data_IF_338391401244
#
_entry.id   IF_338391401244
#
_cell.length_a   1.000
_cell.length_b   1.000
_cell.length_c   1.000
_cell.angle_alpha   90.00
_cell.angle_beta   90.00
_cell.angle_gamma   90.00
#
_symmetry.space_group_name_H-M   'P 1'
#
loop_
_entity.id
_entity.type
_entity.pdbx_description
1 polymer ?
#
# COMPACT_ATOMS: atom_id res chain seq x y z
N UNK A 1 33.29 8.81 -2.37
CA UNK A 1 33.46 7.11 -1.93
C UNK A 1 34.31 6.62 -0.66
N UNK A 2 35.50 6.05 -0.84
CA UNK A 2 36.28 5.77 -0.05
C UNK A 2 35.56 6.44 1.94
N UNK A 3 35.26 7.50 2.11
CA UNK A 3 35.22 7.84 2.88
C UNK A 3 33.52 7.73 3.21
N UNK A 4 32.59 7.43 2.41
CA UNK A 4 31.65 7.19 2.85
C UNK A 4 31.21 5.73 3.20
N UNK A 5 32.04 5.04 2.39
CA UNK A 5 32.08 3.17 2.53
C UNK A 5 32.29 2.67 3.65
N UNK A 6 33.51 3.82 4.80
CA UNK A 6 33.94 3.45 6.30
C UNK A 6 33.41 4.17 6.85
N UNK A 7 32.37 5.05 6.74
CA UNK A 7 32.37 6.18 7.64
C UNK A 7 31.18 5.14 9.33
N UNK A 8 30.34 4.86 8.37
CA UNK A 8 29.53 3.65 9.54
C UNK A 8 30.22 2.92 10.83
N UNK A 9 31.41 2.61 10.23
CA UNK A 9 32.53 1.91 11.20
C UNK A 9 32.55 2.85 12.69
N UNK A 10 32.54 4.52 12.39
CA UNK A 10 32.78 5.06 13.60
C UNK A 10 31.43 5.85 14.25
N UNK A 11 29.73 5.12 13.68
CA UNK A 11 29.33 5.20 14.31
C UNK A 11 28.50 4.31 15.14
N UNK A 12 27.65 4.71 16.10
CA UNK A 12 27.18 4.10 17.56
C UNK A 12 26.23 3.38 16.70
N UNK A 13 26.52 1.96 16.19
CA UNK A 13 25.69 0.87 15.24
C UNK A 13 25.02 0.01 16.56
N UNK A 14 23.90 -0.22 16.49
CA UNK A 14 23.38 -1.74 17.26
C UNK A 14 23.86 -2.69 16.26
N UNK A 15 23.55 -3.56 17.30
CA UNK A 15 23.65 -5.25 16.49
C UNK A 15 23.15 -5.68 14.86
N UNK A 16 21.64 -5.36 14.86
CA UNK A 16 21.28 -5.35 13.71
C UNK A 16 21.82 -4.64 12.67
N UNK A 17 21.96 -3.08 12.96
CA UNK A 17 22.83 -2.02 11.96
C UNK A 17 23.83 -2.39 11.77
N UNK A 18 24.81 -3.01 12.94
CA UNK A 18 26.27 -3.84 12.33
C UNK A 18 26.04 -4.75 10.72
N UNK A 19 25.19 -5.71 11.34
CA UNK A 19 25.04 -6.54 10.22
C UNK A 19 24.83 -6.12 8.79
N UNK A 20 23.39 -5.34 8.59
CA UNK A 20 23.09 -4.54 8.03
C UNK A 20 24.50 -4.02 7.04
N UNK A 21 25.21 -3.18 7.39
CA UNK A 21 26.24 -2.72 6.82
C UNK A 21 27.22 -3.65 6.82
N UNK A 22 27.70 -4.74 7.74
CA UNK A 22 28.79 -5.60 6.84
C UNK A 22 28.24 -6.55 5.46
N UNK A 23 26.72 -6.45 5.43
CA UNK A 23 26.00 -6.96 4.52
C UNK A 23 26.14 -6.41 2.77
N UNK A 24 26.22 -4.82 3.43
CA UNK A 24 26.13 -4.04 2.38
C UNK A 24 27.95 -3.50 1.86
N UNK A 25 28.70 -4.00 2.62
CA UNK A 25 30.13 -4.01 2.03
C UNK A 25 29.82 -4.48 1.41
N UNK A 26 29.52 -5.91 1.74
CA UNK A 26 29.98 -7.42 0.77
C UNK A 26 29.62 -6.95 -0.47
N UNK A 27 28.32 -6.42 -0.53
CA UNK A 27 28.27 -6.15 -2.21
C UNK A 27 28.81 -4.78 -2.75
N UNK A 28 28.90 -3.76 -1.79
CA UNK A 28 29.59 -2.62 -2.85
C UNK A 28 30.70 -3.26 -2.85
N UNK A 29 31.90 -3.94 -2.28
CA UNK A 29 32.97 -4.42 -2.66
C UNK A 29 33.14 -5.29 -4.03
N UNK A 30 32.45 -5.80 -4.57
CA UNK A 30 32.18 -6.72 -5.55
C UNK A 30 31.59 -5.76 -6.69
N UNK A 31 31.59 -4.19 -6.37
CA UNK A 31 31.28 -3.50 -7.61
C UNK A 31 32.24 -2.05 -6.99
N UNK A 32 32.99 -1.96 -6.31
CA UNK A 32 33.98 -0.93 -5.94
C UNK A 32 34.42 -0.18 -6.91
N UNK A 33 35.07 -0.60 -7.93
CA UNK A 33 35.40 -0.04 -9.21
C UNK A 33 34.76 1.48 -9.62
N UNK A 34 33.42 0.69 -9.38
CA UNK A 34 32.48 1.82 -10.49
C UNK A 34 31.81 2.57 -9.59
N UNK A 35 31.90 2.49 -8.03
CA UNK A 35 31.59 3.27 -6.57
C UNK A 35 32.70 4.13 -6.69
N UNK A 36 33.87 3.52 -6.96
CA UNK A 36 34.82 4.29 -6.74
C UNK A 36 35.22 5.38 -7.25
N UNK A 37 34.85 5.58 -8.83
CA UNK A 37 33.87 6.64 -9.69
C UNK A 37 33.39 7.40 -9.61
N UNK A 38 32.51 7.50 -8.60
CA UNK A 38 31.52 8.67 -8.20
C UNK A 38 31.95 9.34 -7.08
N UNK A 39 32.16 10.69 -7.74
CA UNK A 39 32.60 12.02 -6.64
C UNK A 39 31.56 11.85 -5.59
N UNK A 40 31.52 11.82 -4.35
CA UNK A 40 31.23 12.02 -2.97
C UNK A 40 31.14 13.21 -2.55
N UNK A 41 30.29 14.42 -1.77
CA UNK A 41 30.23 15.41 -1.48
C UNK A 41 29.68 15.25 -0.23
N UNK A 42 28.67 15.20 0.01
CA UNK A 42 27.75 14.69 1.25
C UNK A 42 27.94 13.53 2.30
N UNK A 43 28.32 13.52 3.38
CA UNK A 43 28.49 12.28 4.33
C UNK A 43 28.14 12.22 5.29
N UNK A 44 27.08 11.65 5.44
CA UNK A 44 26.06 11.58 6.85
C UNK A 44 26.74 11.33 7.75
N UNK A 45 26.21 11.87 9.13
CA UNK A 45 26.93 11.23 10.37
C UNK A 45 25.47 10.38 11.12
N UNK A 46 24.66 10.00 10.32
CA UNK A 46 24.28 8.78 10.84
C UNK A 46 23.45 7.63 9.81
N UNK A 47 23.79 6.68 10.58
CA UNK A 47 23.86 5.69 9.47
C UNK A 47 22.19 5.43 8.27
N UNK A 48 21.19 6.33 8.62
CA UNK A 48 19.89 6.34 7.97
C UNK A 48 20.28 7.24 6.83
N UNK A 49 21.61 8.35 7.05
CA UNK A 49 21.50 9.52 6.16
C UNK A 49 22.71 8.79 5.11
N UNK A 50 24.00 7.68 5.60
CA UNK A 50 24.34 7.19 4.91
C UNK A 50 23.73 6.26 3.80
N UNK A 51 22.81 5.25 4.54
CA UNK A 51 21.98 4.28 3.50
C UNK A 51 21.71 5.49 2.50
N UNK A 52 20.87 6.15 2.82
CA UNK A 52 20.16 7.09 1.54
C UNK A 52 21.33 7.45 0.41
N UNK A 53 22.51 8.05 0.81
CA UNK A 53 23.24 8.99 0.05
C UNK A 53 24.33 7.55 -0.41
N UNK A 54 24.34 6.51 0.10
CA UNK A 54 24.66 5.28 -0.86
C UNK A 54 23.78 4.98 -1.61
N UNK A 55 22.37 4.57 -1.46
CA UNK A 55 21.09 4.09 -2.34
C UNK A 55 21.26 5.39 -3.31
N UNK A 56 21.42 6.34 -3.44
CA UNK A 56 21.25 7.58 -4.31
C UNK A 56 22.59 7.52 -5.17
N UNK A 57 23.59 7.20 -4.89
CA UNK A 57 24.95 6.48 -5.62
C UNK A 57 24.44 5.21 -5.99
N UNK A 58 24.04 4.06 -5.99
CA UNK A 58 23.79 3.04 -6.40
C UNK A 58 22.89 3.09 -7.45
N UNK A 59 21.93 3.90 -7.40
CA UNK A 59 20.58 4.27 -8.58
C UNK A 59 20.33 5.32 -9.12
N UNK A 60 21.42 6.56 -8.89
CA UNK A 60 21.11 7.55 -9.52
C UNK A 60 22.64 8.16 -10.65
N UNK A 61 23.58 7.63 -10.00
CA UNK A 61 25.62 8.32 -10.18
C UNK A 61 26.09 7.55 -10.38
N UNK A 62 25.91 6.07 -10.36
CA UNK A 62 26.59 5.34 -10.74
C UNK A 62 26.65 5.42 -12.20
N UNK A 63 27.88 5.35 -12.77
CA UNK A 63 27.38 4.66 -14.57
C UNK A 63 27.30 3.11 -14.67
N UNK A 64 26.07 3.36 -15.33
CA UNK A 64 25.38 2.03 -15.90
C UNK A 64 26.26 1.47 -17.33
N UNK A 65 26.84 2.84 -17.91
CA UNK A 65 27.56 2.19 -19.08
C UNK A 65 28.83 1.26 -19.02
N UNK A 66 29.33 1.34 -17.97
CA UNK A 66 30.60 1.01 -17.39
C UNK A 66 30.25 -0.72 -16.85
N UNK A 67 29.19 -0.85 -16.34
CA UNK A 67 29.14 -1.75 -15.51
C UNK A 67 28.86 -3.51 -16.50
N UNK A 68 29.80 -4.50 -16.39
CA UNK A 68 29.70 -5.60 -16.70
C UNK A 68 28.11 -6.51 -16.46
N UNK A 69 27.99 -7.02 -17.18
CA UNK A 69 26.50 -7.94 -17.07
C UNK A 69 26.25 -8.69 -15.94
N UNK A 70 27.38 -8.99 -15.53
CA UNK A 70 27.11 -9.94 -13.78
C UNK A 70 27.66 -8.60 -12.94
N UNK A 71 27.56 -7.86 -12.53
CA UNK A 71 27.72 -6.95 -11.76
C UNK A 71 26.34 -5.95 -11.81
N UNK A 72 25.49 -6.00 -13.07
CA UNK A 72 23.76 -5.22 -12.89
C UNK A 72 22.79 -6.21 -11.49
N UNK A 73 22.90 -7.52 -11.31
CA UNK A 73 22.11 -7.89 -10.04
C UNK A 73 22.61 -7.55 -8.93
N UNK A 74 24.50 -7.38 -8.98
CA UNK A 74 24.80 -7.23 -7.53
C UNK A 74 24.50 -5.62 -7.06
N UNK A 75 24.43 -4.62 -8.32
CA UNK A 75 24.25 -3.38 -7.67
C UNK A 75 22.44 -3.72 -7.70
N UNK A 76 21.83 -4.23 -8.68
CA UNK A 76 20.10 -4.39 -8.09
C UNK A 76 20.24 -4.70 -6.21
N UNK A 77 20.59 -6.14 -5.86
CA UNK A 77 20.92 -6.41 -5.14
C UNK A 77 21.37 -5.34 -3.47
N UNK A 78 22.51 -4.47 -3.85
CA UNK A 78 22.58 -3.25 -3.20
C UNK A 78 21.64 -2.39 -2.79
N UNK A 79 20.94 -2.55 -3.96
CA UNK A 79 19.69 -0.93 -3.99
C UNK A 79 18.53 -1.96 -2.91
N UNK A 80 18.50 -2.68 -3.08
CA UNK A 80 17.52 -3.77 -2.12
C UNK A 80 17.49 -3.89 -0.88
N UNK A 81 18.87 -3.84 -0.49
CA UNK A 81 19.71 -4.28 0.85
C UNK A 81 19.51 -2.73 1.33
N UNK A 82 20.05 -1.87 0.77
CA UNK A 82 19.48 -0.04 1.28
C UNK A 82 18.26 0.33 1.37
N UNK A 83 17.62 -0.14 0.90
CA UNK A 83 15.92 -0.06 0.55
C UNK A 83 15.14 -0.87 2.03
N UNK A 84 15.41 -1.58 2.18
CA UNK A 84 15.30 -2.22 3.26
C UNK A 84 15.88 -1.78 4.35
N UNK A 85 16.78 -1.50 4.44
CA UNK A 85 18.07 -0.32 5.63
C UNK A 85 17.27 0.36 6.29
N UNK A 86 17.01 1.60 4.96
CA UNK A 86 16.02 2.67 5.17
C UNK A 86 14.54 2.20 5.76
N UNK A 87 13.97 1.56 5.34
CA UNK A 87 12.60 1.01 5.79
C UNK A 87 13.01 0.76 7.41
N UNK A 88 13.88 -0.89 7.78
CA UNK A 88 14.13 -1.02 9.22
C UNK A 88 14.19 0.64 9.83
N UNK A 89 14.84 1.40 9.51
CA UNK A 89 15.63 2.24 10.48
C UNK A 89 14.70 3.48 10.32
N UNK A 90 13.43 3.85 9.36
CA UNK A 90 12.50 4.54 9.93
C UNK A 90 11.40 3.92 10.50
N UNK A 91 11.00 2.23 10.23
CA UNK A 91 10.15 2.11 11.52
C UNK A 91 10.87 1.58 12.78
N UNK A 92 11.80 1.57 13.20
CA UNK A 92 12.28 1.52 14.61
C UNK A 92 12.16 2.89 14.75
N UNK A 93 11.98 3.71 14.65
CA UNK A 93 11.68 5.58 14.95
C UNK A 93 10.62 5.14 15.49
N UNK A 94 9.63 4.50 15.50
CA UNK A 94 8.00 4.39 16.08
C UNK A 94 7.89 3.86 16.81
N UNK A 95 9.12 3.27 17.59
CA UNK A 95 9.12 2.76 18.80
C UNK A 95 9.05 3.56 19.87
N UNK A 96 9.37 5.02 19.44
CA UNK A 96 9.47 6.35 20.78
C UNK A 96 9.20 7.35 20.04
N UNK A 97 9.11 7.29 18.89
CA UNK A 97 8.87 8.79 18.39
C UNK A 97 7.06 9.20 18.69
N UNK A 98 7.36 10.36 19.56
CA UNK A 98 5.93 11.17 19.68
C UNK A 98 4.91 11.61 18.38
N UNK A 99 3.97 11.69 18.99
CA UNK A 99 2.57 11.75 17.50
C UNK A 99 3.03 12.87 16.79
N UNK A 100 3.66 14.42 17.00
CA UNK A 100 3.86 15.47 16.63
C UNK A 100 5.22 15.02 15.56
N UNK A 101 5.97 14.51 15.80
CA UNK A 101 7.11 14.09 14.90
C UNK A 101 6.50 12.75 13.44
N UNK A 102 5.81 12.26 14.08
CA UNK A 102 4.83 11.05 13.01
C UNK A 102 4.82 11.75 12.22
N UNK A 103 3.74 12.91 12.30
CA UNK A 103 2.96 13.86 11.92
C UNK A 103 3.68 14.58 10.54
N UNK A 104 4.68 15.20 11.47
CA UNK A 104 5.16 15.93 10.99
C UNK A 104 6.72 15.16 9.54
N UNK A 105 6.70 14.21 10.13
CA UNK A 105 7.67 13.60 8.73
C UNK A 105 6.45 12.71 7.80
N UNK A 106 5.29 12.74 8.04
CA UNK A 106 4.42 12.18 7.10
C UNK A 106 4.37 13.42 6.52
N UNK A 107 4.15 14.60 6.69
CA UNK A 107 3.95 15.96 6.33
C UNK A 107 5.25 16.57 5.41
N UNK A 108 6.18 16.18 5.76
CA UNK A 108 7.37 16.46 5.05
C UNK A 108 7.36 15.77 3.43
N UNK A 109 6.83 14.19 3.81
CA UNK A 109 7.21 13.30 2.64
C UNK A 109 5.81 13.38 2.27
N UNK A 110 4.77 14.07 2.18
CA UNK A 110 3.24 13.91 1.10
C UNK A 110 3.31 13.59 -0.18
N UNK A 111 4.46 14.66 -0.79
CA UNK A 111 4.64 14.49 -2.12
C UNK A 111 4.91 12.92 -2.54
N UNK A 112 6.22 12.41 -1.80
CA UNK A 112 6.78 11.21 -2.15
C UNK A 112 6.28 9.85 -1.53
N UNK A 113 5.51 10.24 -0.70
CA UNK A 113 4.46 8.96 -0.33
C UNK A 113 2.96 9.04 -1.17
N UNK A 114 3.09 9.74 -2.04
CA UNK A 114 1.24 9.52 -2.50
C UNK A 114 0.27 9.60 -1.79
N UNK A 115 0.40 10.97 -0.71
CA UNK A 115 0.03 10.70 0.64
C UNK A 115 -1.52 11.03 -0.19
N UNK A 116 -1.91 12.09 -0.74
CA UNK A 116 -3.21 12.46 -1.05
C UNK A 116 -4.43 11.20 -2.14
N UNK A 117 -3.17 10.24 -2.58
CA UNK A 117 -4.14 9.36 -3.65
C UNK A 117 -4.19 7.93 -2.28
N UNK A 118 -3.37 7.91 -1.49
CA UNK A 118 -3.30 7.22 -0.45
C UNK A 118 -5.02 7.39 0.26
N UNK A 119 -4.92 8.36 1.38
CA UNK A 119 -5.82 9.16 1.72
C UNK A 119 -7.29 8.54 1.09
N UNK A 120 -7.61 9.17 -0.43
CA UNK A 120 -8.80 9.10 -1.14
C UNK A 120 -8.69 7.47 -1.29
N UNK A 121 -8.29 6.64 -1.35
CA UNK A 121 -8.91 5.13 -0.50
C UNK A 121 -9.23 4.88 0.90
N UNK A 122 -8.54 5.62 1.66
CA UNK A 122 -9.57 5.46 2.79
C UNK A 122 -10.86 5.85 3.12
N UNK A 123 -11.35 7.23 2.42
CA UNK A 123 -11.94 8.01 2.03
C UNK A 123 -13.13 7.55 1.70
N UNK A 124 -12.80 6.97 0.34
CA UNK A 124 -13.57 6.24 -0.54
C UNK A 124 -14.08 4.72 0.32
N UNK A 125 -13.25 3.96 1.28
CA UNK A 125 -13.49 2.69 1.99
C UNK A 125 -14.21 2.83 3.05
N UNK A 126 -14.30 4.07 3.78
CA UNK A 126 -14.61 3.83 5.01
C UNK A 126 -16.58 4.04 5.02
N UNK A 127 -17.55 4.64 4.23
CA UNK A 127 -18.52 4.09 4.03
C UNK A 127 -18.78 2.66 4.08
N UNK A 128 -18.03 2.42 3.17
CA UNK A 128 -18.18 0.75 2.59
C UNK A 128 -17.60 -0.37 3.70
N UNK A 129 -16.95 0.07 4.93
CA UNK A 129 -16.59 -0.61 5.86
C UNK A 129 -17.54 -1.40 6.14
N UNK A 130 -18.80 -0.65 6.22
CA UNK A 130 -20.31 -1.07 7.03
C UNK A 130 -21.29 -2.33 5.97
N UNK A 131 -20.78 -2.22 4.99
CA UNK A 131 -21.25 -3.21 4.06
C UNK A 131 -20.88 -4.45 3.91
N UNK A 132 -21.71 -5.55 4.11
CA UNK A 132 -21.13 -6.73 3.46
C UNK A 132 -20.57 -7.34 2.31
N UNK A 133 -19.72 -7.84 2.54
CA UNK A 133 -18.57 -8.11 1.44
C UNK A 133 -19.79 -8.23 0.34
N UNK A 134 -20.86 -9.54 0.45
CA UNK A 134 -21.38 -9.88 -0.44
C UNK A 134 -22.24 -9.03 -1.37
N UNK A 135 -22.57 -7.90 -0.06
CA UNK A 135 -23.09 -6.98 -1.16
C UNK A 135 -22.87 -6.02 -1.64
N UNK A 136 -21.60 -5.82 -1.64
CA UNK A 136 -20.31 -5.37 -2.86
C UNK A 136 -20.37 -5.17 -4.11
N UNK A 137 -20.44 -5.03 -5.03
CA UNK A 137 -20.14 -4.72 -6.34
C UNK A 137 -18.93 -5.53 -6.42
N UNK A 138 -18.59 -5.95 -7.65
CA UNK A 138 -16.88 -6.52 -7.74
C UNK A 138 -16.01 -5.66 -7.43
N UNK A 139 -16.01 -4.34 -7.97
CA UNK A 139 -14.90 -3.65 -8.26
C UNK A 139 -14.99 -2.88 -6.81
N UNK A 140 -15.77 -2.96 -6.12
CA UNK A 140 -15.68 -2.09 -4.27
C UNK A 140 -15.12 -3.25 -3.77
N UNK A 141 -15.68 -4.72 -3.98
CA UNK A 141 -14.53 -5.69 -2.63
C UNK A 141 -13.04 -5.96 -3.62
N UNK A 142 -12.90 -5.47 -4.74
CA UNK A 142 -11.54 -5.81 -5.26
C UNK A 142 -10.80 -4.37 -4.85
N UNK A 143 -11.66 -3.57 -4.41
CA UNK A 143 -10.87 -2.21 -4.05
C UNK A 143 -10.82 -2.65 -2.41
N UNK A 144 -11.57 -2.81 -1.49
CA UNK A 144 -11.42 -3.37 -0.20
C UNK A 144 -10.55 -4.69 0.37
N UNK A 145 -10.43 -5.32 -0.63
CA UNK A 145 -9.71 -6.77 -0.83
C UNK A 145 -8.01 -6.36 -1.25
N UNK A 146 -7.80 -5.35 -1.75
CA UNK A 146 -6.36 -5.12 -2.50
C UNK A 146 -5.66 -5.11 -3.66
N UNK A 147 -6.96 -5.47 -4.95
CA UNK A 147 -6.00 -6.01 -5.75
C UNK A 147 -6.88 -5.38 -6.77
N UNK A 148 -5.92 -4.95 -7.77
CA UNK A 148 -5.80 -3.94 -8.95
C UNK A 148 -6.61 -4.68 -10.31
N UNK A 149 -7.63 -4.80 -10.75
CA UNK A 149 -8.13 -5.05 -12.08
C UNK A 149 -8.60 -4.12 -13.74
N UNK A 150 -8.53 -4.27 -14.67
CA UNK A 150 -9.36 -3.51 -15.30
C UNK A 150 -10.26 -3.08 -15.61
N UNK A 151 -11.50 -3.51 -14.74
CA UNK A 151 -12.58 -3.10 -14.51
C UNK A 151 -12.46 -1.54 -13.85
N UNK A 152 -11.95 -1.75 -12.73
CA UNK A 152 -11.43 -0.67 -11.82
C UNK A 152 -11.08 0.52 -12.57
N UNK A 153 -12.55 1.85 -12.88
CA UNK A 153 -12.63 2.37 -13.86
C UNK A 153 -11.41 3.82 -12.98
N UNK A 154 -10.58 4.27 -13.87
CA UNK A 154 -10.04 5.82 -13.41
C UNK A 154 -11.21 6.79 -12.45
N UNK A 155 -12.22 7.25 -13.85
CA UNK A 155 -12.73 8.13 -12.75
C UNK A 155 -13.61 7.93 -11.84
N UNK A 156 -13.87 6.44 -11.53
CA UNK A 156 -14.55 6.06 -9.72
C UNK A 156 -13.03 6.33 -9.26
N UNK A 157 -12.44 5.21 -9.09
CA UNK A 157 -11.56 4.69 -8.23
C UNK A 157 -10.23 5.32 -8.87
N UNK A 158 -10.03 6.53 -8.11
CA UNK A 158 -8.48 7.79 -8.38
C UNK A 158 -7.70 7.61 -7.32
N UNK A 159 -7.45 6.57 -7.44
CA UNK A 159 -6.26 5.62 -6.31
C UNK A 159 -5.86 4.62 -6.66
N UNK A 160 -4.92 4.40 -6.49
CA UNK A 160 -4.56 2.73 -6.71
C UNK A 160 -5.08 1.72 -5.30
N UNK A 161 -6.10 1.07 -5.34
CA UNK A 161 -6.39 -0.04 -4.48
C UNK A 161 -5.64 -0.63 -3.93
N UNK A 162 -4.24 -1.11 -4.02
CA UNK A 162 -3.23 -2.31 -3.81
C UNK A 162 -2.05 -1.62 -2.73
N UNK A 163 -2.54 0.27 -2.49
CA UNK A 163 -2.21 0.63 -1.45
C UNK A 163 -2.28 0.06 -0.24
N UNK A 164 -1.99 0.24 0.94
CA UNK A 164 -1.92 -0.48 2.32
C UNK A 164 -2.23 -2.31 2.01
N UNK A 165 -1.28 -2.74 1.49
CA UNK A 165 -1.30 -3.76 1.04
C UNK A 165 -1.73 -4.64 -0.16
N UNK A 166 -1.18 -4.63 -0.98
CA UNK A 166 -1.70 -5.71 -2.23
C UNK A 166 -1.60 -7.15 -1.79
N UNK A 167 -2.88 -7.88 -2.40
CA UNK A 167 -3.04 -9.05 -2.03
C UNK A 167 -3.30 -9.81 -3.34
N UNK A 168 -2.59 -8.87 -4.74
CA UNK A 168 -2.99 -9.51 -6.06
C UNK A 168 -2.23 -11.16 -6.30
N UNK A 169 -1.57 -11.31 -5.67
CA UNK A 169 -0.65 -12.88 -5.66
C UNK A 169 -1.31 -13.98 -4.74
N UNK A 170 -2.69 -13.47 -4.24
CA UNK A 170 -3.22 -14.49 -3.17
C UNK A 170 -4.50 -15.16 -4.52
N UNK A 171 -4.04 -15.37 -5.37
CA UNK A 171 -5.28 -15.82 -6.21
C UNK A 171 -6.39 -16.72 -5.82
N UNK A 172 -6.26 -18.27 -4.85
CA UNK A 172 -7.22 -18.56 -4.38
C UNK A 172 -8.02 -18.23 -3.52
N UNK A 173 -7.32 -17.02 -2.30
CA UNK A 173 -7.90 -15.98 -1.99
C UNK A 173 -8.88 -15.63 -2.37
N UNK A 174 -8.55 -14.53 -3.37
CA UNK A 174 -9.52 -13.68 -4.36
C UNK A 174 -10.45 -14.69 -5.33
N UNK A 175 -10.24 -15.99 -5.61
CA UNK A 175 -11.19 -16.54 -6.30
C UNK A 175 -12.46 -17.17 -5.22
N UNK A 176 -11.73 -17.89 -3.98
CA UNK A 176 -12.88 -17.91 -2.88
C UNK A 176 -13.58 -16.61 -2.10
N UNK A 177 -13.31 -15.41 -2.13
CA UNK A 177 -13.68 -13.82 -1.80
C UNK A 177 -14.96 -13.51 -2.86
N UNK A 178 -14.67 -13.83 -4.76
CA UNK A 178 -15.19 -14.06 -5.44
C UNK A 178 -16.66 -14.83 -5.34
N UNK A 179 -16.42 -16.41 -5.21
CA UNK A 179 -17.44 -17.36 -5.31
C UNK A 179 -18.47 -17.69 -4.06
N UNK A 180 -17.35 -17.28 -2.47
CA UNK A 180 -18.27 -16.91 -0.96
C UNK A 180 -18.04 -15.87 -0.21
N UNK A 181 -18.47 -14.94 -0.86
CA UNK A 181 -18.17 -13.97 0.06
C UNK A 181 -18.63 -13.55 1.22
N UNK A 182 -19.78 -14.36 1.52
CA UNK A 182 -20.44 -14.44 2.71
C UNK A 182 -19.95 -15.15 4.20
N UNK A 183 -18.80 -15.64 3.01
CA UNK A 183 -18.25 -16.70 4.44
C UNK A 183 -16.87 -15.59 4.98
N UNK A 184 -16.53 -14.37 3.96
CA UNK A 184 -15.26 -13.65 4.87
C UNK A 184 -16.63 -12.54 5.42
N UNK A 185 -17.79 -12.43 5.52
CA UNK A 185 -18.42 -11.54 6.20
C UNK A 185 -18.94 -11.99 7.46
N UNK A 186 -18.95 -13.81 7.85
CA UNK A 186 -18.63 -14.22 8.57
C UNK A 186 -17.46 -13.86 9.88
N UNK A 187 -16.92 -13.71 9.46
CA UNK A 187 -15.70 -13.35 10.11
C UNK A 187 -15.19 -12.28 10.25
N UNK A 188 -15.40 -10.89 9.30
CA UNK A 188 -15.65 -9.58 9.67
C UNK A 188 -16.40 -9.62 10.66
N UNK A 189 -17.53 -10.22 11.01
CA UNK A 189 -18.90 -10.05 12.11
C UNK A 189 -18.33 -10.03 13.03
N UNK A 190 -17.01 -10.67 13.72
CA UNK A 190 -16.69 -10.62 14.65
C UNK A 190 -15.46 -9.38 15.09
N UNK A 191 -15.32 -8.86 13.99
CA UNK A 191 -14.65 -7.26 14.27
C UNK A 191 -15.65 -6.25 14.30
N UNK A 192 -15.98 -5.54 15.60
CA UNK A 192 -16.53 -4.62 15.64
C UNK A 192 -16.32 -3.37 14.70
N UNK A 193 -17.38 -2.08 14.46
CA UNK A 193 -17.22 -1.16 13.16
C UNK A 193 -16.57 -0.06 14.32
N UNK A 194 -17.10 0.56 15.56
CA UNK A 194 -16.62 1.19 16.02
C UNK A 194 -16.45 0.31 17.88
N UNK A 195 -15.68 1.28 18.96
CA UNK A 195 -15.22 1.03 20.16
C UNK A 195 -14.51 -0.28 20.15
N UNK A 196 -13.81 -0.86 20.91
CA UNK A 196 -12.78 -1.38 21.56
C UNK A 196 -13.01 -2.90 20.63
N UNK A 197 -11.43 -3.19 19.74
CA UNK A 197 -11.35 -4.40 19.58
C UNK A 197 -10.51 -5.58 20.27
N UNK A 198 -11.39 -6.39 20.89
CA UNK A 198 -10.38 -6.81 21.98
C UNK A 198 -9.14 -8.57 21.49
N UNK A 199 -8.67 -9.03 22.26
CA UNK A 199 -8.26 -10.00 21.34
C UNK A 199 -9.39 -11.50 21.15
N UNK A 200 -10.37 -11.17 21.75
CA UNK A 200 -11.40 -12.55 21.65
C UNK A 200 -12.00 -12.45 19.95
N UNK A 201 -12.44 -10.97 19.90
CA UNK A 201 -12.93 -10.42 18.82
C UNK A 201 -11.83 -11.05 17.15
N UNK A 202 -11.02 -11.04 17.31
CA UNK A 202 -9.78 -10.96 16.53
C UNK A 202 -9.59 -13.03 16.79
N UNK A 203 -9.70 -13.53 18.07
CA UNK A 203 -9.44 -14.86 17.76
C UNK A 203 -10.58 -15.69 16.81
N UNK A 204 -11.88 -15.14 17.40
CA UNK A 204 -13.07 -15.36 16.78
C UNK A 204 -13.09 -15.30 14.97
N UNK A 205 -12.27 -14.30 14.39
CA UNK A 205 -12.68 -13.62 13.46
C UNK A 205 -11.13 -14.85 12.47
N UNK A 206 -10.16 -14.96 13.13
CA UNK A 206 -9.62 -15.71 12.81
C UNK A 206 -9.77 -17.51 12.44
N UNK A 207 -10.83 -18.15 13.22
CA UNK A 207 -11.38 -19.62 13.92
C UNK A 207 -12.75 -19.31 12.25
N UNK A 208 -13.45 -18.11 12.12
CA UNK A 208 -14.21 -17.97 10.83
C UNK A 208 -13.27 -17.62 9.47
N UNK A 209 -12.46 -16.93 9.46
CA UNK A 209 -11.54 -16.90 8.56
C UNK A 209 -11.00 -18.33 7.89
N UNK A 210 -10.37 -18.90 8.64
CA UNK A 210 -9.46 -20.27 8.38
C UNK A 210 -10.75 -21.23 7.90
N UNK A 211 -11.93 -20.94 8.55
CA UNK A 211 -13.47 -21.68 8.12
C UNK A 211 -14.02 -21.48 6.77
N UNK A 212 -13.26 -20.23 6.17
CA UNK A 212 -13.33 -20.06 4.55
C UNK A 212 -12.89 -20.49 3.38
N UNK A 213 -11.87 -21.29 4.14
CA UNK A 213 -10.86 -22.28 3.36
C UNK A 213 -11.41 -23.55 3.40
N UNK A 214 -11.70 -24.21 4.46
CA UNK A 214 -12.37 -25.31 4.72
C UNK A 214 -12.39 -26.91 3.15
N UNK A 215 -13.48 -25.80 2.66
CA UNK A 215 -13.66 -26.75 1.41
C UNK A 215 -12.66 -26.43 0.16
N UNK A 216 -11.77 -25.78 0.38
CA UNK A 216 -10.57 -25.42 -0.75
C UNK A 216 -9.35 -25.93 -0.21
N UNK A 217 -8.65 -26.02 -1.73
CA UNK A 217 -6.98 -26.49 -1.55
C UNK A 217 -5.88 -25.13 -0.94
N UNK A 218 -6.67 -24.00 -1.32
CA UNK A 218 -6.02 -23.00 -1.00
C UNK A 218 -6.13 -22.89 0.62
N UNK A 219 -4.76 -21.93 1.31
CA UNK A 219 -4.12 -22.00 3.02
C UNK A 219 -4.27 -20.64 3.33
N UNK A 220 -5.05 -20.38 3.81
CA UNK A 220 -5.15 -19.30 4.48
C UNK A 220 -4.30 -18.26 4.91
N UNK A 221 -3.96 -17.30 4.39
CA UNK A 221 -2.63 -16.48 4.93
C UNK A 221 -2.82 -15.33 5.65
N UNK A 222 -1.83 -14.68 6.20
CA UNK A 222 -1.89 -13.19 7.31
C UNK A 222 -2.31 -11.97 6.32
N UNK A 223 -1.37 -11.80 5.10
CA UNK A 223 -1.35 -10.88 3.89
C UNK A 223 -2.79 -10.58 3.78
N UNK A 224 -3.79 -11.39 3.24
CA UNK A 224 -5.26 -11.32 2.57
C UNK A 224 -5.89 -10.83 4.47
N UNK A 225 -6.27 -12.16 5.37
CA UNK A 225 -6.43 -11.36 6.42
C UNK A 225 -5.96 -10.00 7.00
N UNK A 226 -5.38 -9.70 7.40
CA UNK A 226 -4.94 -8.20 7.37
C UNK A 226 -5.41 -7.01 6.68
N UNK A 227 -5.42 -7.66 4.94
CA UNK A 227 -5.47 -6.68 4.50
C UNK A 227 -7.17 -6.45 4.55
N UNK A 228 -8.19 -6.92 5.12
CA UNK A 228 -9.31 -6.91 5.31
C UNK A 228 -9.96 -6.55 6.55
N UNK A 229 -9.03 -7.17 7.88
CA UNK A 229 -8.94 -5.85 9.18
C UNK A 229 -8.94 -5.02 8.87
N UNK A 230 -7.48 -4.28 8.44
CA UNK A 230 -7.12 -3.44 8.19
C UNK A 230 -8.13 -2.32 7.36
N UNK A 231 -8.69 -3.10 6.86
CA UNK A 231 -9.76 -1.99 5.76
C UNK A 231 -11.05 -1.33 6.90
N UNK A 232 -11.18 -2.87 7.68
CA UNK A 232 -12.59 -3.51 8.34
C UNK A 232 -12.16 -1.96 9.49
N UNK A 233 -11.03 -1.86 10.40
CA UNK A 233 -10.65 -0.93 11.18
C UNK A 233 -9.64 -0.40 11.00
N UNK A 234 -8.88 0.68 10.28
CA UNK A 234 -7.73 0.94 10.15
C UNK A 234 -7.11 1.95 10.77
N UNK A 235 -8.12 1.71 12.40
CA UNK A 235 -7.27 2.06 13.75
C UNK A 235 -6.96 1.47 14.26
N UNK A 236 -7.15 -0.05 13.73
CA UNK A 236 -6.60 -1.20 14.78
C UNK A 236 -5.09 -2.26 14.32
N UNK A 237 -5.93 -2.06 12.76
CA UNK A 237 -5.21 -3.79 12.53
C UNK A 237 -4.12 -3.29 11.21
N UNK A 238 -2.81 -3.16 11.60
CA UNK A 238 -1.68 -2.87 10.78
C UNK A 238 -1.92 -3.95 9.30
N UNK A 239 -2.17 -3.53 8.30
CA UNK A 239 -1.73 -4.80 7.00
C UNK A 239 -0.51 -5.16 6.88
N UNK A 240 -0.18 -6.47 6.89
CA UNK A 240 1.20 -6.96 5.92
C UNK A 240 1.09 -7.36 5.12
N UNK A 241 2.50 -7.07 4.29
CA UNK A 241 3.00 -7.62 3.01
C UNK A 241 4.10 -8.10 2.59
N UNK A 242 4.33 -9.36 2.57
CA UNK A 242 5.38 -10.36 2.77
C UNK A 242 6.42 -9.89 2.07
N UNK A 243 6.69 -8.82 1.52
CA UNK A 243 8.31 -8.07 0.96
C UNK A 243 8.44 -7.45 2.22
N UNK A 244 7.50 -6.99 2.80
CA UNK A 244 8.20 -5.56 3.93
C UNK A 244 7.77 -6.12 5.33
N UNK A 245 7.23 -7.65 5.33
CA UNK A 245 7.15 -8.33 7.02
C UNK A 245 8.78 -8.06 7.58
N UNK A 246 9.71 -8.92 7.00
CA UNK A 246 11.03 -8.72 7.70
C UNK A 246 11.48 -7.04 8.23
N UNK A 247 11.20 -6.51 7.23
CA UNK A 247 11.52 -5.13 8.44
C UNK A 247 10.76 -4.87 9.84
N UNK A 248 9.76 -4.85 8.88
CA UNK A 248 8.79 -4.56 10.32
C UNK A 248 8.93 -5.40 11.42
N UNK A 249 9.37 -6.97 11.07
CA UNK A 249 9.33 -7.72 12.43
C UNK A 249 10.95 -7.32 13.12
N UNK A 250 11.70 -6.64 12.03
CA UNK A 250 13.01 -6.17 12.92
C UNK A 250 13.24 -4.91 13.25
N UNK A 251 12.36 -4.39 13.03
CA UNK A 251 12.03 -2.94 13.93
C UNK A 251 11.38 -3.36 14.74
N UNK A 252 10.22 -3.53 14.92
CA UNK A 252 9.42 -4.28 16.80
C UNK A 252 10.52 -4.43 17.58
N UNK A 253 11.46 -5.50 17.04
CA UNK A 253 12.54 -6.40 17.73
C UNK A 253 11.71 -7.90 18.65
N UNK A 254 10.92 -8.22 16.80
CA UNK A 254 10.38 -9.30 17.06
C UNK A 254 10.93 -10.44 16.35
N UNK A 255 10.85 -12.31 16.16
CA UNK A 255 11.18 -13.06 15.41
C UNK A 255 9.96 -12.59 14.04
N UNK A 256 10.71 -13.17 13.25
CA UNK A 256 9.96 -13.33 11.65
C UNK A 256 8.80 -13.95 11.76
N UNK A 257 7.42 -13.16 11.58
CA UNK A 257 6.56 -13.96 11.02
C UNK A 257 6.39 -14.86 10.20
N UNK A 258 5.93 -15.74 10.29
CA UNK A 258 5.41 -16.80 8.51
C UNK A 258 4.13 -16.16 8.28
N UNK A 259 4.18 -16.87 7.41
CA UNK A 259 2.45 -16.03 6.76
C UNK A 259 0.88 -16.86 7.48
N UNK A 260 1.73 -17.85 8.19
CA UNK A 260 0.35 -18.17 9.32
C UNK A 260 0.53 -18.41 10.56
N UNK A 261 1.21 -17.08 11.01
CA UNK A 261 1.38 -16.68 12.02
C UNK A 261 0.20 -15.98 12.93
N UNK A 262 -0.74 -16.67 12.94
CA UNK A 262 -2.30 -15.65 13.42
C UNK A 262 -2.11 -15.14 14.64
N UNK A 263 -1.61 -16.05 15.96
CA UNK A 263 -1.58 -15.87 17.11
C UNK A 263 -0.79 -14.15 17.40
N UNK A 264 0.47 -15.05 16.39
CA UNK A 264 2.14 -13.97 17.02
C UNK A 264 1.55 -12.51 16.38
N UNK A 265 0.52 -12.57 15.31
CA UNK A 265 0.26 -11.18 14.08
C UNK A 265 -0.27 -10.19 15.74
N UNK A 266 -1.34 -10.77 16.34
CA UNK A 266 -2.40 -10.15 16.86
C UNK A 266 -0.90 -9.78 18.64
N UNK A 267 -0.38 -10.38 18.91
CA UNK A 267 0.11 -10.48 19.92
C UNK A 267 1.80 -9.14 19.48
N UNK A 268 2.52 -10.02 18.56
CA UNK A 268 3.56 -8.94 18.35
C UNK A 268 3.64 -7.91 17.38
N UNK A 269 2.55 -8.14 16.63
CA UNK A 269 2.16 -6.59 15.91
C UNK A 269 0.99 -5.52 16.65
N UNK A 270 -0.28 -6.25 16.53
CA UNK A 270 -1.23 -5.41 16.79
C UNK A 270 -0.96 -5.12 18.23
N UNK A 271 -0.59 -5.35 19.06
CA UNK A 271 -0.86 -5.17 20.68
C UNK A 271 0.62 -4.37 20.78
N UNK A 272 2.23 -4.68 20.38
CA UNK A 272 3.27 -4.09 20.18
C UNK A 272 3.05 -2.74 19.70
N UNK A 273 2.36 -2.32 18.52
CA UNK A 273 1.92 -1.28 17.65
C UNK A 273 0.72 -0.14 18.67
N UNK A 274 0.12 -1.03 19.29
CA UNK A 274 -0.63 0.06 20.04
C UNK A 274 -0.34 0.52 21.14
N UNK A 275 1.32 -0.05 22.04
CA UNK A 275 1.74 0.74 23.39
C UNK A 275 2.76 1.25 22.80
N UNK A 276 3.20 2.15 21.42
CA UNK A 276 3.54 2.99 20.97
C UNK A 276 3.09 4.34 21.54
N UNK A 277 4.24 5.46 22.07
CA UNK A 277 3.83 6.37 22.42
C UNK A 277 2.83 7.51 21.40
N UNK A 278 3.12 7.47 19.77
CA UNK A 278 2.32 7.91 18.91
C UNK A 278 0.74 7.14 18.49
N UNK A 279 0.98 5.90 19.46
CA UNK A 279 -0.48 5.03 18.93
C UNK A 279 -1.03 5.79 20.18
N UNK A 280 -0.83 5.88 21.15
CA UNK A 280 -1.42 5.55 22.40
C UNK A 280 -1.71 6.98 22.98
N UNK A 281 -1.33 7.87 22.72
CA UNK A 281 -1.36 9.49 22.72
C UNK A 281 -1.60 10.20 21.32
N UNK A 282 -1.64 9.80 20.27
CA UNK A 282 -2.10 10.68 19.26
C UNK A 282 -3.90 11.09 19.56
N UNK A 283 -3.59 12.61 19.57
CA UNK A 283 -4.28 13.37 19.64
C UNK A 283 -4.32 14.52 18.15
N UNK A 284 -5.62 14.72 17.47
CA UNK A 284 -5.72 15.42 16.06
C UNK A 284 -5.64 17.00 16.48
N UNK A 285 -4.72 17.59 16.20
CA UNK A 285 -4.66 19.29 16.03
C UNK A 285 -5.19 19.61 14.77
N UNK A 286 -4.93 19.13 13.90
CA UNK A 286 -5.67 19.99 12.63
C UNK A 286 -6.22 18.53 11.25
N UNK A 287 -6.82 18.77 10.66
CA UNK A 287 -7.62 18.71 9.50
C UNK A 287 -6.95 16.72 8.97
N UNK A 288 -5.07 17.42 8.88
CA UNK A 288 -4.47 16.17 8.15
C UNK A 288 -4.09 15.08 9.92
N UNK A 289 -4.00 15.63 10.79
CA UNK A 289 -3.75 14.85 11.95
C UNK A 289 -4.95 14.05 12.14
N UNK A 290 -6.32 14.87 12.15
CA UNK A 290 -7.31 13.90 12.38
C UNK A 290 -8.21 12.94 10.91
N UNK A 291 -7.35 12.96 10.04
CA UNK A 291 -7.20 11.70 9.03
C UNK A 291 -6.29 10.60 9.56
N UNK A 292 -5.07 11.20 9.70
CA UNK A 292 -4.16 10.30 10.43
C UNK A 292 -4.28 9.12 11.40
N UNK A 293 -4.83 9.99 12.36
CA UNK A 293 -5.52 9.75 13.87
C UNK A 293 -6.70 8.53 13.04
N UNK A 294 -7.65 8.92 12.56
CA UNK A 294 -8.42 7.89 11.99
C UNK A 294 -8.20 6.63 11.25
N UNK A 295 -6.93 6.54 10.94
CA UNK A 295 -6.48 5.26 10.41
C UNK A 295 -4.92 4.67 10.79
N UNK A 296 -4.75 5.48 11.84
CA UNK A 296 -3.31 5.23 12.71
C UNK A 296 -2.70 3.80 12.69
N UNK A 297 -3.50 2.85 12.62
CA UNK A 297 -2.88 1.27 12.34
C UNK A 297 -2.05 0.97 11.07
N UNK A 298 -2.63 2.23 10.03
CA UNK A 298 -1.47 2.17 8.63
C UNK A 298 -0.56 2.86 8.53
N UNK A 299 -0.18 3.73 9.87
CA UNK A 299 0.61 4.65 9.58
C UNK A 299 1.96 4.00 9.20
N UNK A 300 2.57 2.90 10.14
CA UNK A 300 3.59 2.02 9.54
C UNK A 300 4.06 1.62 8.02
N UNK A 301 2.83 2.12 6.91
CA UNK A 301 2.91 1.82 5.87
C UNK A 301 3.80 3.22 5.20
N UNK A 302 3.39 4.26 6.07
CA UNK A 302 4.13 5.26 5.35
C UNK A 302 5.46 5.38 5.81
N UNK A 303 6.39 4.27 6.83
CA UNK A 303 7.43 4.73 7.50
C UNK A 303 8.34 3.54 6.62
N UNK A 304 7.98 3.02 5.23
CA UNK A 304 8.78 2.13 4.26
C UNK A 304 9.20 3.36 3.25
N UNK A 305 10.35 2.72 2.63
CA UNK A 305 11.58 3.63 1.93
C UNK A 305 10.27 3.86 0.91
N UNK A 306 10.21 5.17 0.53
CA UNK A 306 9.50 5.89 -0.30
C UNK A 306 10.32 6.84 -1.59
N UNK A 307 10.55 7.25 -2.69
CA UNK A 307 11.10 8.09 -3.67
C UNK A 307 10.32 8.83 -4.48
N UNK A 308 10.99 9.85 -5.02
CA UNK A 308 9.93 10.77 -6.22
C UNK A 308 9.61 10.02 -6.95
N UNK A 309 9.69 8.17 -7.56
CA UNK A 309 9.17 7.60 -8.58
C UNK A 309 7.97 6.73 -8.03
N UNK A 310 7.72 6.77 -6.88
CA UNK A 310 6.51 5.83 -6.09
C UNK A 310 4.93 6.43 -6.28
N UNK A 311 5.08 7.75 -6.67
CA UNK A 311 3.65 8.30 -7.16
C UNK A 311 3.46 7.49 -8.39
N UNK A 312 4.36 7.53 -9.24
CA UNK A 312 4.28 7.26 -10.60
C UNK A 312 4.26 5.83 -11.32
N UNK A 313 4.57 4.84 -9.62
CA UNK A 313 4.84 3.11 -9.29
C UNK A 313 3.19 2.96 -9.43
N UNK A 314 2.03 3.86 -8.90
CA UNK A 314 0.84 3.39 -8.75
C UNK A 314 0.14 3.01 -9.99
N UNK A 315 -0.28 2.11 -9.62
CA UNK A 315 -1.61 1.56 -11.04
C UNK A 315 -2.53 2.56 -11.46
N UNK A 316 -3.00 3.54 -10.89
CA UNK A 316 -4.13 4.41 -10.85
C UNK A 316 -3.35 5.12 -11.58
N UNK A 317 -1.81 6.24 -11.79
CA UNK A 317 -1.23 6.79 -12.48
C UNK A 317 -0.76 6.08 -14.03
N UNK A 318 -0.13 4.93 -13.35
CA UNK A 318 0.15 4.06 -14.93
C UNK A 318 -1.37 3.33 -15.92
N UNK A 319 -2.24 3.69 -15.28
CA UNK A 319 -3.64 3.45 -16.37
C UNK A 319 -3.85 5.30 -17.22
N UNK A 320 -4.13 6.36 -16.30
CA UNK A 320 -3.81 7.73 -16.86
C UNK A 320 -2.82 7.74 -17.97
N UNK A 321 -1.93 7.65 -17.28
CA UNK A 321 -0.75 8.02 -18.36
C UNK A 321 -0.24 7.10 -19.50
N UNK A 322 -1.39 5.63 -19.82
CA UNK A 322 -1.04 4.35 -20.83
C UNK A 322 -0.95 5.44 -21.97
N UNK A 323 0.05 5.36 -23.19
CA UNK A 323 -0.14 6.27 -24.58
C UNK A 323 -1.37 5.42 -24.85
N UNK A 324 -2.28 6.77 -25.34
CA UNK A 324 -3.25 6.35 -26.71
C UNK A 324 -2.34 5.45 -27.60
N UNK A 325 -3.17 4.12 -27.86
CA UNK A 325 -2.59 3.46 -28.92
C UNK A 325 -2.88 4.03 -30.47
N UNK A 326 -2.04 4.95 -31.18
CA UNK A 326 -2.68 5.57 -32.26
C UNK A 326 -2.50 3.97 -33.59
N UNK A 327 -4.14 3.75 -33.88
CA UNK A 327 -4.25 2.73 -35.15
C UNK A 327 -4.01 1.16 -34.28
N UNK A 328 -5.24 0.59 -34.88
CA UNK A 328 -6.14 0.12 -35.37
C UNK A 328 -7.03 -1.14 -34.53
N UNK A 329 -7.96 -1.84 -35.27
CA UNK A 329 -9.26 -2.12 -35.54
C UNK A 329 -8.92 -3.31 -34.63
N UNK A 330 -8.89 -3.71 -33.42
CA UNK A 330 -8.69 -4.79 -33.00
C UNK A 330 -9.40 -3.89 -31.59
N UNK A 331 -10.77 -4.32 -31.06
CA UNK A 331 -11.48 -3.90 -30.07
C UNK A 331 -10.54 -4.37 -28.88
N UNK A 332 -10.78 -3.32 -28.32
CA UNK A 332 -10.49 -2.88 -26.74
C UNK A 332 -11.22 -4.04 -26.24
N UNK A 333 -10.92 -4.94 -25.48
CA UNK A 333 -12.13 -6.22 -24.50
C UNK A 333 -12.37 -4.96 -23.64
N UNK A 334 -13.40 -4.77 -24.08
CA UNK A 334 -14.98 -4.10 -22.87
C UNK A 334 -15.07 -4.87 -22.10
N UNK A 335 -14.70 -4.96 -21.36
CA UNK A 335 -15.70 -5.74 -19.63
C UNK A 335 -16.78 -5.32 -19.87
N UNK A 336 -17.53 -5.76 -20.53
CA UNK A 336 -18.76 -5.76 -19.91
C UNK A 336 -19.21 -5.99 -18.35
N UNK A 337 -19.72 -4.77 -17.77
CA UNK A 337 -20.18 -4.58 -16.52
C UNK A 337 -21.23 -5.00 -16.17
N UNK A 338 -21.88 -5.38 -15.12
CA UNK A 338 -23.03 -6.13 -14.70
C UNK A 338 -23.87 -4.58 -14.57
N UNK A 339 -25.27 -4.93 -14.54
CA UNK A 339 -26.16 -3.43 -14.90
C UNK A 339 -26.21 -3.21 -12.98
N UNK A 340 -26.01 -3.56 -12.67
CA UNK A 340 -25.77 -3.27 -11.20
C UNK A 340 -24.18 -2.54 -10.79
N UNK A 341 -23.40 -3.14 -11.02
CA UNK A 341 -22.17 -2.51 -11.32
C UNK A 341 -21.99 -0.76 -11.97
N UNK A 342 -22.82 -1.04 -13.04
CA UNK A 342 -22.92 0.38 -13.86
C UNK A 342 -24.04 1.17 -13.20
N UNK A 343 -24.79 0.69 -12.88
CA UNK A 343 -25.62 1.43 -11.65
C UNK A 343 -25.29 2.15 -11.04
N UNK A 344 -24.06 1.58 -9.64
CA UNK A 344 -23.33 1.87 -8.80
C UNK A 344 -22.68 2.62 -9.01
N UNK A 345 -21.62 2.53 -9.55
CA UNK A 345 -20.48 3.64 -10.57
C UNK A 345 -21.42 4.92 -10.83
N UNK A 346 -21.86 4.58 -11.81
CA UNK A 346 -23.24 5.75 -12.06
C UNK A 346 -23.23 6.89 -10.98
N UNK A 347 -24.35 5.78 -10.32
CA UNK A 347 -24.92 7.00 -9.30
C UNK A 347 -23.58 7.36 -8.42
N UNK A 348 -22.59 7.19 -7.90
CA UNK A 348 -21.50 7.11 -6.83
C UNK A 348 -20.69 8.53 -7.90
N UNK A 349 -20.49 8.42 -9.18
CA UNK A 349 -19.82 9.66 -10.37
C UNK A 349 -21.57 10.53 -9.89
N UNK A 350 -22.20 10.60 -10.44
CA UNK A 350 -23.41 11.87 -10.21
C UNK A 350 -23.25 12.41 -9.31
N UNK A 351 -22.92 11.78 -7.89
CA UNK A 351 -23.29 12.27 -6.52
C UNK A 351 -22.63 13.72 -6.67
N UNK A 352 -21.22 13.75 -7.20
CA UNK A 352 -20.37 15.12 -6.65
C UNK A 352 -21.06 15.98 -7.25
N UNK A 353 -21.55 17.15 -6.83
CA UNK A 353 -22.05 17.97 -6.88
C UNK A 353 -21.41 19.25 -8.08
N UNK A 354 -20.31 19.20 -8.50
CA UNK A 354 -20.01 19.64 -9.43
C UNK A 354 -20.47 19.30 -10.82
N UNK A 355 -21.46 18.25 -11.36
CA UNK A 355 -21.93 17.67 -12.26
C UNK A 355 -23.11 18.28 -12.59
N UNK A 356 -23.20 19.09 -13.48
CA UNK A 356 -24.93 19.95 -13.75
C UNK A 356 -26.14 19.08 -13.86
N UNK A 357 -27.27 19.80 -13.43
CA UNK A 357 -28.37 18.76 -13.70
C UNK A 357 -28.79 18.35 -14.77
N UNK A 358 -28.85 18.83 -16.19
CA UNK A 358 -28.72 18.28 -17.30
C UNK A 358 -27.86 17.12 -17.86
N UNK A 359 -27.04 16.71 -16.95
CA UNK A 359 -26.10 15.21 -16.96
C UNK A 359 -26.35 14.80 -16.40
N UNK A 360 -27.32 15.14 -14.98
CA UNK A 360 -27.74 14.42 -13.78
C UNK A 360 -28.99 13.66 -14.20
N UNK A 361 -29.97 14.40 -15.07
CA UNK A 361 -30.97 13.67 -16.17
C UNK A 361 -30.72 12.94 -16.89
N UNK A 362 -29.89 12.75 -17.13
CA UNK A 362 -29.46 11.69 -18.26
C UNK A 362 -28.86 10.43 -17.54
N UNK A 363 -28.75 9.93 -16.37
CA UNK A 363 -28.62 9.01 -15.73
C UNK A 363 -28.86 7.47 -16.69
N UNK A 364 -30.08 7.36 -16.88
CA UNK A 364 -30.38 5.76 -17.98
C UNK A 364 -29.18 6.14 -18.95
N UNK A 365 -29.14 7.11 -19.72
CA UNK A 365 -28.53 7.02 -20.94
C UNK A 365 -27.13 7.17 -20.45
N UNK A 366 -26.50 7.26 -19.75
CA UNK A 366 -24.66 7.11 -19.02
C UNK A 366 -24.85 5.85 -18.33
N UNK A 367 -25.85 5.11 -18.01
CA UNK A 367 -25.78 3.92 -17.26
C UNK A 367 -25.36 2.35 -18.69
N UNK A 368 -26.59 2.99 -19.49
CA UNK A 368 -26.58 2.30 -20.77
C UNK A 368 -25.25 1.90 -21.75
N UNK A 369 -24.45 2.71 -21.16
CA UNK A 369 -22.95 3.35 -22.17
C UNK A 369 -22.44 2.52 -21.14
N UNK A 370 -22.01 2.79 -19.97
CA UNK A 370 -21.18 1.95 -18.80
C UNK A 370 -21.46 0.74 -18.79
N UNK A 371 -22.32 -0.15 -19.20
CA UNK A 371 -22.81 -1.59 -18.80
C UNK A 371 -22.04 -2.14 -20.57
N UNK A 372 -22.07 -1.15 -21.55
CA UNK A 372 -21.68 -1.49 -22.96
C UNK A 372 -19.80 -1.19 -22.67
N UNK A 373 -19.25 -1.10 -21.32
CA UNK A 373 -18.05 -1.13 -20.85
C UNK A 373 -17.50 -0.10 -21.57
N UNK A 374 -18.19 1.30 -21.24
CA UNK A 374 -17.57 3.03 -21.59
C UNK A 374 -17.14 3.16 -20.25
N UNK A 375 -16.12 3.87 -19.94
CA UNK A 375 -15.69 4.20 -18.59
C UNK A 375 -17.03 5.22 -18.44
N UNK A 376 -16.98 5.55 -17.05
CA UNK A 376 -17.73 6.86 -16.47
C UNK A 376 -17.34 7.94 -17.01
N UNK A 377 -15.89 8.35 -17.05
CA UNK A 377 -15.51 9.48 -17.11
C UNK A 377 -15.16 9.92 -18.73
N UNK A 378 -15.62 9.41 -19.92
CA UNK A 378 -15.68 9.23 -21.09
C UNK A 378 -17.45 9.37 -21.71
N UNK A 379 -18.16 8.80 -20.68
CA UNK A 379 -19.73 8.85 -21.17
C UNK A 379 -19.60 10.16 -20.29
N UNK A 380 -19.52 10.53 -19.31
CA UNK A 380 -19.96 11.97 -18.56
C UNK A 380 -19.22 12.88 -19.38
N UNK A 381 -17.99 12.71 -19.98
CA UNK A 381 -17.55 14.14 -20.78
C UNK A 381 -17.88 14.08 -22.02
N UNK A 382 -18.39 12.79 -22.92
CA UNK A 382 -18.99 12.87 -24.10
C UNK A 382 -20.29 13.55 -23.94
N UNK A 383 -21.57 13.48 -22.44
CA UNK A 383 -22.78 13.76 -22.43
C UNK A 383 -22.57 15.53 -22.61
N UNK A 384 -21.16 16.00 -21.46
CA UNK A 384 -21.18 16.96 -21.23
C UNK A 384 -20.74 17.58 -22.63
N UNK A 385 -19.85 17.41 -23.39
CA UNK A 385 -19.53 18.00 -25.36
C UNK A 385 -20.89 17.38 -25.91
N UNK A 386 -21.90 16.93 -25.98
CA UNK A 386 -23.22 16.88 -26.68
C UNK A 386 -24.16 17.49 -26.07
N UNK A 387 -24.41 18.08 -24.77
CA UNK A 387 -25.19 18.39 -24.07
C UNK A 387 -24.74 20.04 -23.37
N UNK A 388 -24.24 20.15 -23.00
CA UNK A 388 -23.29 21.60 -22.83
C UNK A 388 -23.00 22.70 -23.51
#
# INVERSE_FOLDING_TARGET
MKKLLISPSNMALGEQESQIYQNILKQATEISLNLMAVKVENHPEDFLGWCYELLDVAKNRINFELLDDHQLPIVKKLQDMLINAISFLQLKTLRIAPWPVICEFIRQRETELALDEQLKLIDYLAPLRATPLQDMISEDRLAFSGKHAASLDTGVYQFDVEWFASTKSAKGFHQLLADLPGEFDTALAHIPLEGEVTAQHYQEFVVAYLMAFSHSDEKPTLAPATRLLAMRRPDVFTPLVNSKLDALCQALGIAKLTNRDFERYWQDVVVAINKMPWFATGTAADELETRLNAIKALLPCFFYYADKDTPQSSNYYKLLNKPKRTTSSGGTKTTRRSKESAETLVDRALSDESIPDHIRAKRDSIIAEVEKGRSVDETISLMRAIFG
#
